data_IF_568468831820
#
_entry.id   IF_568468831820
#
_cell.length_a   1.000
_cell.length_b   1.000
_cell.length_c   1.000
_cell.angle_alpha   90.00
_cell.angle_beta   90.00
_cell.angle_gamma   90.00
#
_symmetry.space_group_name_H-M   'P 1'
#
loop_
_entity.id
_entity.type
_entity.pdbx_description
1 polymer ?
#
# COMPACT_ATOMS: atom_id res chain seq x y z
N UNK A 1 52.06 52.52 -22.83
CA UNK A 1 51.45 54.04 -23.15
C UNK A 1 49.87 53.62 -22.84
N UNK A 2 49.34 53.94 -21.78
CA UNK A 2 49.90 55.41 -20.32
C UNK A 2 48.66 54.94 -19.44
N UNK A 3 48.67 54.49 -17.74
CA UNK A 3 49.95 54.54 -17.06
C UNK A 3 49.40 56.06 -16.48
N UNK A 4 49.67 56.21 -14.84
CA UNK A 4 48.82 56.87 -14.20
C UNK A 4 47.24 56.76 -13.15
N UNK A 5 47.24 56.90 -12.05
CA UNK A 5 47.64 57.51 -10.41
C UNK A 5 46.28 58.00 -9.68
N UNK A 6 46.47 57.67 -8.44
CA UNK A 6 47.25 56.99 -7.17
C UNK A 6 46.77 57.07 -6.45
N UNK A 7 46.71 56.82 -4.79
CA UNK A 7 46.40 56.81 -3.31
C UNK A 7 44.79 57.78 -3.07
N UNK A 8 44.24 57.07 -2.12
CA UNK A 8 44.50 56.56 -0.93
C UNK A 8 44.59 57.15 0.76
N UNK A 9 44.33 56.37 1.47
CA UNK A 9 44.40 57.30 3.11
C UNK A 9 43.93 56.75 4.16
N UNK A 10 44.66 56.39 5.08
CA UNK A 10 44.78 55.58 6.66
C UNK A 10 43.81 56.27 7.45
N UNK A 11 43.03 55.53 8.29
CA UNK A 11 42.96 55.81 10.00
C UNK A 11 43.17 54.87 10.84
N UNK A 12 43.70 55.15 11.56
CA UNK A 12 43.73 54.64 13.02
C UNK A 12 42.66 54.79 14.53
N UNK A 13 41.99 53.53 14.65
CA UNK A 13 41.81 54.15 16.10
C UNK A 13 42.29 53.21 16.93
N UNK A 14 42.28 53.81 18.45
CA UNK A 14 43.29 53.17 19.27
C UNK A 14 42.23 53.16 21.13
N UNK A 15 42.66 52.67 22.40
CA UNK A 15 42.36 52.83 23.23
C UNK A 15 41.03 52.24 24.28
N UNK A 16 40.88 52.01 25.63
CA UNK A 16 40.45 51.43 26.40
C UNK A 16 39.88 50.05 26.13
N UNK A 17 40.63 49.01 27.34
CA UNK A 17 41.12 49.62 29.04
C UNK A 17 40.12 49.56 29.98
N UNK A 18 40.00 48.43 30.40
CA UNK A 18 39.39 47.88 31.90
C UNK A 18 40.72 47.17 32.66
N UNK A 19 40.75 47.30 34.02
CA UNK A 19 41.73 47.06 35.02
C UNK A 19 40.15 46.27 35.91
N UNK A 20 39.94 44.96 36.26
CA UNK A 20 39.42 44.72 37.25
C UNK A 20 40.83 44.14 38.40
N UNK A 21 40.64 44.64 39.46
CA UNK A 21 41.29 44.70 40.64
C UNK A 21 40.94 43.50 41.52
N UNK A 22 42.09 42.74 41.97
CA UNK A 22 42.24 41.42 43.36
C UNK A 22 42.13 42.29 44.03
N UNK A 23 41.25 41.41 45.32
CA UNK A 23 41.16 41.81 46.77
C UNK A 23 41.23 40.57 47.25
N UNK A 24 42.64 40.14 47.70
CA UNK A 24 42.18 38.99 49.09
C UNK A 24 42.87 39.69 50.30
N UNK A 25 42.21 39.50 51.34
CA UNK A 25 42.63 39.18 52.62
C UNK A 25 41.30 39.59 53.64
N UNK A 26 41.04 38.00 53.97
CA UNK A 26 41.25 36.89 55.44
C UNK A 26 41.26 37.71 56.57
N UNK A 27 40.20 36.90 57.20
CA UNK A 27 40.42 36.92 58.67
C UNK A 27 39.49 35.60 59.31
N UNK A 28 40.60 35.18 60.61
CA UNK A 28 40.61 34.09 61.48
C UNK A 28 39.42 33.10 61.53
N UNK A 29 39.63 32.08 62.37
CA UNK A 29 37.94 31.11 62.44
C UNK A 29 37.20 31.15 63.80
N UNK A 30 36.27 30.10 63.51
CA UNK A 30 35.76 30.44 64.87
C UNK A 30 34.76 29.01 65.19
N UNK A 31 35.25 28.63 65.71
CA UNK A 31 34.68 26.96 66.58
C UNK A 31 34.05 27.03 67.59
N UNK A 32 32.73 26.42 67.04
CA UNK A 32 31.53 25.54 68.09
C UNK A 32 30.56 24.79 67.33
N UNK A 33 30.09 23.73 68.12
CA UNK A 33 28.67 23.33 67.96
C UNK A 33 28.63 22.11 67.05
N UNK A 34 28.66 21.19 67.44
CA UNK A 34 28.33 19.79 66.75
C UNK A 34 26.46 19.70 67.35
N UNK A 35 26.15 19.79 65.93
CA UNK A 35 24.52 19.51 65.88
C UNK A 35 24.43 19.23 64.31
N UNK A 36 24.30 17.59 64.78
CA UNK A 36 23.73 16.69 63.52
C UNK A 36 22.17 17.02 63.86
N UNK A 37 21.97 17.65 63.46
CA UNK A 37 20.79 17.90 63.04
C UNK A 37 20.16 17.03 61.82
N UNK A 38 19.22 15.89 61.60
CA UNK A 38 18.67 14.94 60.80
C UNK A 38 18.07 16.09 59.99
N UNK A 39 18.58 16.61 58.66
CA UNK A 39 17.93 16.03 57.69
C UNK A 39 17.20 14.60 57.43
N UNK A 40 15.80 14.87 56.79
CA UNK A 40 15.01 13.80 57.30
C UNK A 40 15.42 13.11 55.56
N UNK A 41 14.95 12.27 55.38
CA UNK A 41 15.29 11.25 53.86
C UNK A 41 14.05 11.50 53.06
N UNK A 42 13.32 12.37 53.38
CA UNK A 42 12.10 12.84 52.46
C UNK A 42 12.35 14.17 51.04
N UNK A 43 13.54 15.05 52.11
CA UNK A 43 13.69 16.32 51.22
C UNK A 43 14.63 15.87 49.93
N UNK A 44 14.98 15.24 49.86
CA UNK A 44 15.87 14.18 48.31
C UNK A 44 14.77 13.47 47.71
N UNK A 45 13.59 13.04 48.00
CA UNK A 45 12.73 12.91 46.87
C UNK A 45 11.66 13.45 46.60
N UNK A 46 12.02 14.55 46.78
CA UNK A 46 10.92 15.58 46.02
C UNK A 46 12.10 16.28 45.21
N UNK A 47 13.14 16.41 44.85
CA UNK A 47 13.82 17.31 43.98
C UNK A 47 14.33 15.88 43.01
N UNK A 48 14.16 14.40 43.47
CA UNK A 48 14.56 13.15 42.40
C UNK A 48 13.13 13.19 41.25
N UNK A 49 12.15 13.27 42.06
CA UNK A 49 11.10 13.40 41.10
C UNK A 49 10.62 14.46 39.98
N UNK A 50 11.04 15.51 40.19
CA UNK A 50 11.25 16.90 39.32
C UNK A 50 11.98 16.78 38.26
N UNK A 51 13.22 16.04 38.94
CA UNK A 51 14.75 15.40 37.69
C UNK A 51 14.14 14.32 36.96
N UNK A 52 13.29 13.78 37.19
CA UNK A 52 12.98 12.47 36.76
C UNK A 52 11.86 12.61 35.25
N UNK A 53 10.95 13.58 35.21
CA UNK A 53 9.67 13.73 34.38
C UNK A 53 10.63 14.72 32.78
N UNK A 54 11.80 15.42 33.33
CA UNK A 54 12.61 15.63 31.89
C UNK A 54 12.67 15.49 31.12
N UNK A 55 13.01 13.99 30.73
CA UNK A 55 13.22 12.83 30.35
C UNK A 55 11.97 11.97 29.87
N UNK A 56 10.85 11.96 29.58
CA UNK A 56 10.32 11.74 28.79
C UNK A 56 10.80 12.12 27.22
N UNK A 57 10.75 11.29 25.85
CA UNK A 57 11.01 11.43 25.00
C UNK A 57 9.81 11.93 24.25
N UNK A 58 10.34 13.20 23.78
CA UNK A 58 8.90 14.24 23.08
C UNK A 58 8.60 12.92 21.63
N UNK A 59 7.20 12.10 21.35
CA UNK A 59 7.19 11.74 20.60
C UNK A 59 6.66 12.52 19.81
N UNK A 60 7.68 13.10 18.97
CA UNK A 60 7.42 13.60 17.57
C UNK A 60 6.58 13.16 16.91
N UNK A 61 5.37 13.51 16.78
CA UNK A 61 4.05 13.24 15.75
C UNK A 61 4.26 13.58 14.64
N UNK A 62 4.01 12.43 13.30
CA UNK A 62 4.41 12.84 12.04
C UNK A 62 3.69 13.63 11.45
N UNK A 63 4.56 14.78 11.08
CA UNK A 63 3.47 15.74 10.36
C UNK A 63 2.86 15.80 9.08
N UNK A 64 1.45 15.72 8.60
CA UNK A 64 1.07 15.78 7.87
C UNK A 64 1.33 16.93 6.65
N UNK A 65 2.04 16.34 5.69
CA UNK A 65 2.75 16.97 4.71
C UNK A 65 1.82 16.98 3.20
N UNK A 66 1.12 18.16 2.88
CA UNK A 66 0.78 17.92 1.66
C UNK A 66 1.02 18.51 0.55
N UNK A 67 0.99 17.92 -0.96
CA UNK A 67 1.18 19.03 -1.91
C UNK A 67 0.47 19.81 -2.21
N UNK A 68 1.01 21.16 -2.68
CA UNK A 68 0.42 22.53 -2.64
C UNK A 68 0.00 22.33 -3.91
N UNK A 69 0.44 22.25 -4.98
CA UNK A 69 0.53 22.04 -6.45
C UNK A 69 1.11 20.68 -6.96
N UNK A 70 0.60 20.89 -8.10
CA UNK A 70 1.45 19.42 -9.64
C UNK A 70 2.61 19.89 -9.45
N UNK A 71 3.11 18.74 -9.60
CA UNK A 71 4.44 18.61 -10.55
C UNK A 71 4.09 18.94 -12.04
N UNK A 72 5.33 19.73 -12.31
CA UNK A 72 5.57 20.33 -14.22
C UNK A 72 6.14 18.73 -14.92
N UNK A 73 5.82 18.95 -15.91
CA UNK A 73 6.70 18.39 -17.24
C UNK A 73 8.22 18.26 -16.31
N UNK A 74 9.13 17.50 -15.86
CA UNK A 74 10.16 17.66 -15.54
C UNK A 74 10.85 18.10 -14.45
N UNK A 75 9.97 18.41 -13.64
CA UNK A 75 9.99 18.35 -11.75
C UNK A 75 9.33 17.14 -11.78
N UNK A 76 9.86 17.02 -10.21
CA UNK A 76 9.56 16.13 -9.20
C UNK A 76 9.56 16.14 -7.50
N UNK A 77 8.59 16.57 -7.22
CA UNK A 77 8.36 16.49 -5.27
C UNK A 77 8.74 14.62 -4.89
N UNK A 78 8.79 13.64 -5.75
CA UNK A 78 9.17 12.54 -4.95
C UNK A 78 10.76 12.68 -4.13
N UNK A 79 11.09 13.27 -4.60
CA UNK A 79 12.37 13.26 -3.96
C UNK A 79 13.19 15.14 -3.52
N UNK A 80 12.61 16.07 -4.11
CA UNK A 80 13.19 16.99 -3.55
C UNK A 80 11.95 17.76 -2.84
N UNK A 81 12.14 19.14 -2.61
CA UNK A 81 11.13 20.02 -1.60
C UNK A 81 10.18 20.34 -2.80
N UNK A 82 9.92 20.58 -4.16
CA UNK A 82 9.08 20.56 -4.70
C UNK A 82 8.07 21.44 -4.06
N UNK A 83 6.73 20.88 -3.80
CA UNK A 83 5.97 21.67 -3.86
C UNK A 83 5.04 20.93 -2.37
N UNK A 84 6.04 20.62 -1.53
CA UNK A 84 5.39 20.38 -0.37
C UNK A 84 5.01 21.10 0.53
N UNK A 85 3.92 21.16 1.36
CA UNK A 85 3.59 22.72 2.12
C UNK A 85 4.75 22.77 2.96
N UNK A 86 5.41 21.66 3.42
CA UNK A 86 6.75 22.27 4.56
C UNK A 86 8.07 22.90 3.49
N UNK A 87 7.97 23.11 2.29
CA UNK A 87 9.21 23.01 1.26
C UNK A 87 10.65 22.41 1.42
N UNK A 88 10.21 21.30 2.34
CA UNK A 88 11.48 20.32 1.99
C UNK A 88 11.08 19.14 1.38
N UNK A 89 12.12 18.22 1.28
CA UNK A 89 12.26 17.19 0.61
C UNK A 89 11.03 15.80 1.24
N UNK A 90 10.77 14.77 0.55
CA UNK A 90 10.50 13.72 1.50
C UNK A 90 11.29 12.92 2.61
N UNK A 91 10.82 13.04 3.96
CA UNK A 91 11.38 12.81 4.80
C UNK A 91 10.91 11.73 5.89
N UNK A 92 12.03 10.43 6.21
CA UNK A 92 11.31 9.94 7.47
C UNK A 92 10.48 10.51 8.28
N UNK A 93 9.54 9.97 9.35
CA UNK A 93 8.48 10.73 10.09
C UNK A 93 7.52 12.14 9.67
N UNK A 94 7.85 11.78 8.67
CA UNK A 94 6.04 12.83 8.05
C UNK A 94 5.56 11.94 7.22
N UNK A 95 4.11 12.27 6.92
CA UNK A 95 3.00 11.19 6.24
C UNK A 95 2.70 12.23 5.34
N UNK A 96 2.77 11.83 3.58
CA UNK A 96 2.46 13.30 2.90
C UNK A 96 1.34 12.51 1.93
N UNK A 97 0.51 13.99 1.15
CA UNK A 97 -0.54 13.62 0.74
C UNK A 97 -0.66 14.39 -0.26
N UNK A 98 -0.96 13.61 -1.29
CA UNK A 98 -1.38 13.73 -2.39
C UNK A 98 -2.98 14.21 -2.36
N UNK A 99 -3.71 15.26 -3.09
CA UNK A 99 -5.00 15.38 -3.02
C UNK A 99 -5.57 16.27 -4.12
N UNK A 100 -6.65 16.64 -4.20
CA UNK A 100 -7.12 18.10 -4.87
C UNK A 100 -7.12 17.90 -6.38
N UNK A 101 -7.20 16.55 -6.64
CA UNK A 101 -6.57 16.25 -8.22
C UNK A 101 -5.47 16.71 -9.01
N UNK A 102 -4.40 17.00 -7.96
CA UNK A 102 -2.88 16.95 -8.04
C UNK A 102 -2.23 15.74 -8.66
N UNK A 103 -0.99 16.26 -9.26
CA UNK A 103 -0.17 15.01 -9.45
C UNK A 103 1.55 15.10 -9.58
N UNK A 104 1.65 14.62 -8.15
CA UNK A 104 3.14 13.93 -8.25
C UNK A 104 3.58 13.16 -9.19
N UNK A 105 5.13 13.49 -9.35
CA UNK A 105 5.94 12.88 -10.31
C UNK A 105 6.99 12.20 -9.68
N UNK A 106 7.59 11.56 -10.01
CA UNK A 106 9.10 10.81 -10.01
C UNK A 106 9.82 11.32 -10.71
N UNK A 107 10.78 11.26 -10.03
CA UNK A 107 12.18 11.79 -11.41
C UNK A 107 12.35 11.29 -12.74
N UNK A 108 12.49 12.20 -13.47
CA UNK A 108 12.62 12.08 -14.87
C UNK A 108 13.65 11.36 -15.80
N UNK A 109 14.75 10.58 -14.77
CA UNK A 109 15.83 10.40 -15.20
C UNK A 109 15.93 8.73 -16.03
N UNK A 110 16.79 8.63 -16.62
CA UNK A 110 16.85 6.86 -17.19
C UNK A 110 17.54 6.09 -16.42
N UNK A 111 16.47 5.18 -15.89
CA UNK A 111 17.00 3.82 -14.56
C UNK A 111 18.08 4.03 -13.48
N UNK A 112 17.39 5.09 -12.90
CA UNK A 112 17.64 4.88 -11.47
C UNK A 112 15.70 4.64 -10.76
N UNK A 113 16.58 3.96 -9.42
CA UNK A 113 15.87 3.35 -8.92
C UNK A 113 15.45 4.54 -7.75
N UNK A 114 13.95 4.25 -6.73
CA UNK A 114 13.54 5.99 -6.40
C UNK A 114 13.01 4.62 -4.98
N UNK A 115 13.21 5.40 -3.92
CA UNK A 115 12.48 5.15 -3.01
C UNK A 115 11.75 6.24 -2.34
N UNK A 116 10.81 6.58 -2.03
CA UNK A 116 10.06 7.30 -1.58
C UNK A 116 10.60 7.23 0.23
N UNK A 117 11.09 8.72 0.33
CA UNK A 117 11.35 8.85 2.01
C UNK A 117 10.87 9.30 3.03
N UNK A 118 9.37 9.42 2.70
CA UNK A 118 8.41 9.68 3.30
C UNK A 118 8.14 8.37 4.29
N UNK A 119 7.29 8.63 5.80
CA UNK A 119 6.52 7.64 6.69
C UNK A 119 5.59 6.86 5.61
N UNK A 120 4.42 7.85 5.19
CA UNK A 120 3.42 7.05 4.20
C UNK A 120 3.27 8.32 3.00
N UNK A 121 2.76 8.14 2.32
CA UNK A 121 2.18 8.36 0.64
C UNK A 121 1.00 7.98 0.56
N UNK A 122 -0.12 8.68 0.79
CA UNK A 122 -1.75 8.69 0.51
C UNK A 122 -1.71 9.60 -0.61
N UNK A 123 -2.41 9.03 -1.52
CA UNK A 123 -2.86 9.07 -3.29
C UNK A 123 -4.41 9.48 -3.31
N UNK A 124 -5.37 10.58 -2.90
CA UNK A 124 -6.59 11.07 -2.53
C UNK A 124 -7.27 10.93 -1.68
N UNK A 125 -8.24 11.26 -0.89
CA UNK A 125 -8.78 11.58 0.07
C UNK A 125 -10.01 10.95 0.39
N UNK A 126 -10.12 10.35 -0.73
CA UNK A 126 -11.58 9.47 -1.08
C UNK A 126 -12.70 10.16 -1.79
N UNK A 127 -12.51 11.66 -1.66
CA UNK A 127 -12.92 12.67 -2.35
C UNK A 127 -12.66 13.30 -3.89
N UNK A 128 -11.65 13.80 -3.54
CA UNK A 128 -10.34 14.23 -4.64
C UNK A 128 -9.64 13.50 -5.09
N UNK A 129 -9.35 13.13 -6.17
CA UNK A 129 -8.14 11.86 -6.59
C UNK A 129 -6.56 12.55 -6.39
N UNK A 130 -5.83 11.88 -5.91
CA UNK A 130 -4.30 12.12 -5.88
C UNK A 130 -3.78 10.82 -6.94
N UNK A 131 -3.09 11.80 -7.98
CA UNK A 131 -2.21 11.34 -8.91
C UNK A 131 -0.51 10.82 -8.90
N UNK A 132 0.05 9.70 -8.65
CA UNK A 132 1.01 9.44 -8.87
C UNK A 132 1.80 9.34 -10.35
N UNK A 133 2.15 10.09 -11.39
CA UNK A 133 3.20 9.81 -12.83
C UNK A 133 4.41 9.33 -12.57
N UNK A 134 4.86 8.07 -12.63
CA UNK A 134 5.93 7.68 -13.14
C UNK A 134 6.45 8.52 -14.23
N UNK A 135 7.91 8.08 -14.48
CA UNK A 135 8.83 9.03 -14.99
C UNK A 135 9.68 8.42 -15.58
N UNK A 136 9.93 7.62 -14.78
CA UNK A 136 11.24 6.85 -15.16
C UNK A 136 11.57 5.74 -16.27
N UNK A 137 12.47 4.77 -16.84
CA UNK A 137 12.84 3.78 -17.78
C UNK A 137 12.95 3.04 -17.12
N UNK A 138 12.52 1.74 -17.03
CA UNK A 138 12.71 0.80 -16.41
C UNK A 138 13.12 0.44 -15.22
N UNK A 139 12.51 1.63 -14.38
CA UNK A 139 13.31 1.20 -12.68
C UNK A 139 12.31 1.20 -12.02
N UNK A 140 13.00 0.52 -10.45
CA UNK A 140 11.97 0.44 -9.39
C UNK A 140 11.68 1.68 -8.79
N UNK A 141 10.08 2.16 -8.60
CA UNK A 141 9.49 2.70 -7.65
C UNK A 141 9.56 2.13 -6.31
N UNK A 142 10.01 2.05 -4.97
CA UNK A 142 9.42 1.78 -3.81
C UNK A 142 8.78 3.05 -2.92
N UNK A 143 7.59 2.64 -2.54
CA UNK A 143 7.09 3.12 -1.22
C UNK A 143 6.64 2.21 -0.22
N UNK A 144 7.15 2.98 1.25
CA UNK A 144 6.80 1.30 2.18
C UNK A 144 5.48 1.37 2.21
N UNK A 145 4.68 2.16 2.46
CA UNK A 145 3.32 2.49 2.75
C UNK A 145 2.78 3.88 1.61
N UNK A 146 2.16 3.31 0.93
CA UNK A 146 1.13 3.77 -0.12
C UNK A 146 0.18 3.38 -0.12
N UNK A 147 -0.48 4.70 0.27
CA UNK A 147 -2.58 4.57 0.67
C UNK A 147 -3.10 4.73 -0.24
N UNK A 148 -4.21 4.81 -1.00
CA UNK A 148 -4.85 4.79 -2.03
C UNK A 148 -6.11 4.84 -1.62
N UNK A 149 -6.69 5.85 -1.87
CA UNK A 149 -8.26 6.60 -1.19
C UNK A 149 -8.75 7.30 -2.39
N UNK A 150 -9.53 7.23 -3.49
CA UNK A 150 -9.22 7.54 -4.85
C UNK A 150 -7.81 7.83 -5.15
N UNK A 151 -7.00 6.93 -5.11
CA UNK A 151 -5.71 7.38 -5.71
C UNK A 151 -4.96 6.48 -6.90
N UNK A 152 -4.52 7.17 -7.68
CA UNK A 152 -4.24 6.78 -9.25
C UNK A 152 -2.49 6.78 -9.04
N UNK A 153 -1.81 5.42 -9.21
CA UNK A 153 -0.57 5.48 -10.42
C UNK A 153 -0.96 5.08 -11.61
N UNK A 154 -0.15 6.09 -12.32
CA UNK A 154 -0.44 6.20 -13.86
C UNK A 154 1.21 5.95 -14.46
N UNK A 155 1.65 5.07 -14.88
CA UNK A 155 2.90 4.69 -15.65
C UNK A 155 2.58 5.75 -16.87
N UNK A 156 3.89 6.95 -16.78
CA UNK A 156 3.52 8.19 -17.60
C UNK A 156 4.76 7.81 -18.51
N UNK A 157 5.47 7.18 -18.75
CA UNK A 157 6.99 7.39 -19.14
C UNK A 157 7.35 8.54 -20.24
N UNK A 158 8.03 8.73 -20.24
CA UNK A 158 8.04 9.66 -21.33
C UNK A 158 8.70 8.82 -22.35
N UNK A 159 8.43 9.77 -24.32
CA UNK A 159 8.62 9.12 -25.17
C UNK A 159 9.59 8.59 -25.35
N UNK A 160 9.70 7.71 -26.13
CA UNK A 160 10.63 6.90 -27.26
C UNK A 160 11.71 5.84 -26.24
N UNK A 161 10.66 5.15 -25.48
CA UNK A 161 11.53 4.19 -24.31
C UNK A 161 10.60 3.21 -23.80
N UNK A 162 10.69 1.85 -23.76
CA UNK A 162 9.79 0.88 -23.18
C UNK A 162 9.88 1.31 -21.47
N UNK A 163 9.12 1.60 -21.15
CA UNK A 163 8.58 3.07 -19.57
C UNK A 163 8.26 1.69 -18.75
N UNK A 164 8.68 0.51 -18.60
CA UNK A 164 8.31 -0.71 -17.18
C UNK A 164 8.07 0.10 -15.91
N UNK A 165 7.41 -0.09 -15.00
CA UNK A 165 7.66 0.48 -13.84
C UNK A 165 7.60 -0.91 -13.01
N UNK A 166 8.54 -1.13 -12.15
CA UNK A 166 8.34 -1.95 -10.69
C UNK A 166 7.96 -1.13 -9.39
N UNK A 167 6.89 -0.96 -8.65
CA UNK A 167 6.28 -0.29 -8.07
C UNK A 167 6.18 -1.67 -6.63
N UNK A 168 6.89 -1.80 -6.11
CA UNK A 168 7.77 -2.31 -4.55
C UNK A 168 7.17 -1.32 -3.26
N UNK A 169 7.31 -1.86 -1.80
CA UNK A 169 7.12 -1.47 -0.90
C UNK A 169 5.53 -2.02 -0.73
N UNK A 170 4.82 -1.43 0.10
CA UNK A 170 3.53 -2.09 0.65
C UNK A 170 2.49 -1.00 -0.39
N UNK A 171 1.13 -1.79 -0.28
CA UNK A 171 0.13 -0.66 -1.03
C UNK A 171 -1.21 -1.08 0.04
N UNK A 172 -1.81 0.17 0.80
CA UNK A 172 -3.29 -0.19 1.33
C UNK A 172 -4.50 0.69 0.04
N UNK A 173 -5.56 -0.21 -0.22
CA UNK A 173 -6.21 0.54 -0.87
C UNK A 173 -7.86 0.94 -0.16
N UNK A 174 -8.40 1.89 0.03
CA UNK A 174 -9.50 2.57 0.52
C UNK A 174 -10.69 2.69 -0.24
N UNK A 175 -11.82 2.61 -0.12
CA UNK A 175 -12.99 3.22 -1.33
C UNK A 175 -13.05 2.52 -2.31
N UNK A 176 -13.27 3.45 -3.19
CA UNK A 176 -13.41 3.11 -4.70
C UNK A 176 -12.43 3.82 -5.63
N UNK A 177 -12.65 3.67 -6.68
CA UNK A 177 -11.94 4.76 -7.97
C UNK A 177 -10.74 4.63 -7.50
N UNK A 178 -9.85 3.31 -6.71
CA UNK A 178 -8.28 3.49 -6.84
C UNK A 178 -8.08 2.59 -8.14
N UNK A 179 -6.71 2.79 -8.96
CA UNK A 179 -6.27 2.10 -10.35
C UNK A 179 -4.78 2.35 -10.35
N UNK A 180 -3.98 1.50 -10.71
CA UNK A 180 -3.06 1.21 -11.70
C UNK A 180 -3.56 1.60 -13.05
N UNK A 181 -2.47 2.29 -13.60
CA UNK A 181 -3.12 2.68 -15.32
C UNK A 181 -1.70 2.78 -15.72
N UNK A 182 -1.87 2.57 -17.29
CA UNK A 182 -1.14 2.91 -18.19
C UNK A 182 -1.00 4.33 -19.06
N UNK A 183 -0.47 5.43 -19.33
CA UNK A 183 -0.83 6.31 -20.02
C UNK A 183 0.76 6.58 -21.29
N UNK A 184 0.40 6.12 -22.43
CA UNK A 184 0.67 6.62 -23.11
C UNK A 184 1.50 5.11 -24.39
N UNK A 185 2.03 5.61 -25.62
CA UNK A 185 2.21 4.62 -26.58
C UNK A 185 3.33 3.39 -26.04
N UNK A 186 4.00 4.65 -24.92
CA UNK A 186 5.64 3.44 -24.89
C UNK A 186 5.59 2.81 -23.17
N UNK A 187 5.03 2.78 -23.03
CA UNK A 187 4.71 2.11 -21.45
C UNK A 187 4.73 0.22 -21.65
N UNK A 188 5.82 0.13 -20.74
CA UNK A 188 6.77 -1.42 -20.61
C UNK A 188 5.18 -2.25 -19.91
N UNK A 189 4.52 -2.10 -19.35
CA UNK A 189 3.90 -2.69 -18.77
C UNK A 189 4.27 -2.01 -16.95
N UNK A 190 3.19 -2.14 -15.91
CA UNK A 190 3.53 -1.76 -14.33
C UNK A 190 3.84 -3.44 -13.63
N UNK A 191 4.85 -3.35 -13.13
CA UNK A 191 4.72 -4.44 -12.14
C UNK A 191 4.90 -4.69 -11.04
N UNK A 192 3.82 -5.15 -10.26
CA UNK A 192 3.40 -4.49 -8.64
C UNK A 192 3.87 -6.16 -7.68
N UNK A 193 5.42 -5.49 -7.21
CA UNK A 193 5.85 -6.49 -6.21
C UNK A 193 5.58 -6.41 -4.95
N UNK A 194 5.07 -4.69 -4.64
CA UNK A 194 4.05 -4.47 -3.15
C UNK A 194 2.85 -5.37 -2.99
N UNK A 195 3.04 -6.00 -2.01
CA UNK A 195 1.61 -6.43 -1.19
C UNK A 195 0.54 -5.54 -1.38
N UNK A 196 -0.61 -5.73 -1.90
CA UNK A 196 -1.65 -4.88 -1.61
C UNK A 196 -2.78 -5.77 -0.47
N UNK A 197 -3.19 -4.40 0.63
CA UNK A 197 -4.44 -5.16 1.36
C UNK A 197 -5.66 -3.79 1.67
N UNK A 198 -6.27 -3.83 2.28
CA UNK A 198 -6.78 -2.58 2.47
C UNK A 198 -8.41 -3.62 2.51
N UNK A 199 -9.55 -2.53 2.65
CA UNK A 199 -10.60 -2.85 2.31
C UNK A 199 -11.59 -2.03 1.26
N UNK A 200 -10.64 -1.47 -0.15
CA UNK A 200 -11.44 -0.72 -1.22
C UNK A 200 -11.37 -1.66 -2.06
N UNK A 201 -11.46 -1.12 -3.15
CA UNK A 201 -11.64 -1.47 -4.89
C UNK A 201 -10.42 -1.24 -5.30
N UNK A 202 -9.84 -2.65 -5.76
CA UNK A 202 -8.27 -2.17 -6.99
C UNK A 202 -8.72 -2.27 -8.15
N UNK A 203 -8.16 -0.97 -8.81
CA UNK A 203 -8.31 -1.43 -10.28
C UNK A 203 -7.28 -1.42 -10.95
N UNK A 204 -7.36 -1.74 -12.43
CA UNK A 204 -6.26 -1.90 -13.61
C UNK A 204 -7.20 -0.71 -14.60
N UNK A 205 -6.30 -0.25 -15.42
CA UNK A 205 -6.91 0.73 -16.42
C UNK A 205 -5.93 1.05 -17.50
N UNK A 206 -6.20 1.41 -18.96
CA UNK A 206 -6.10 1.43 -19.97
C UNK A 206 -6.08 2.89 -20.08
N UNK A 207 -5.01 3.95 -20.47
CA UNK A 207 -5.23 5.62 -20.45
C UNK A 207 -5.27 5.46 -21.82
N UNK A 208 -5.89 5.96 -22.63
CA UNK A 208 -5.45 6.35 -23.81
C UNK A 208 -4.82 5.06 -24.95
N UNK A 209 -6.00 3.78 -25.20
CA UNK A 209 -5.25 3.19 -25.99
C UNK A 209 -5.17 3.91 -27.47
N UNK A 210 -3.38 3.50 -27.87
CA UNK A 210 -2.91 3.66 -28.83
C UNK A 210 -2.23 2.48 -29.24
N UNK A 211 -2.69 1.45 -29.32
CA UNK A 211 -1.65 0.14 -29.87
C UNK A 211 -1.14 -1.02 -29.13
N UNK A 212 -0.53 -0.10 -27.62
CA UNK A 212 0.21 -1.06 -26.87
C UNK A 212 -1.04 -1.19 -25.80
N UNK A 213 -1.36 -2.82 -25.73
CA UNK A 213 -2.00 -3.22 -24.69
C UNK A 213 -1.55 -3.12 -23.79
N UNK A 214 -2.40 -2.80 -22.24
CA UNK A 214 -1.65 -2.24 -21.09
C UNK A 214 -1.79 -3.25 -20.33
N UNK A 215 -0.69 -2.91 -19.44
CA UNK A 215 -0.55 -4.75 -18.86
C UNK A 215 -0.07 -4.81 -16.91
N UNK A 216 -1.01 -5.20 -16.51
CA UNK A 216 -0.72 -4.72 -14.95
C UNK A 216 -0.64 -6.21 -14.27
N UNK A 217 0.98 -6.21 -13.92
CA UNK A 217 1.07 -8.16 -13.31
C UNK A 217 0.90 -7.74 -11.76
N UNK A 218 0.54 -8.53 -11.21
CA UNK A 218 0.20 -8.80 -9.69
C UNK A 218 1.58 -10.00 -9.27
N UNK A 219 2.69 -9.29 -8.99
CA UNK A 219 3.32 -10.19 -8.28
C UNK A 219 3.46 -10.44 -6.35
N UNK A 220 2.79 -9.16 -6.11
CA UNK A 220 2.79 -9.41 -4.60
C UNK A 220 1.90 -10.12 -4.19
N UNK A 221 1.78 -10.24 -2.87
CA UNK A 221 0.45 -10.80 -1.97
C UNK A 221 -0.81 -9.87 -2.18
N UNK A 222 -1.73 -10.05 -2.47
CA UNK A 222 -2.90 -9.19 -2.86
C UNK A 222 -3.57 -9.82 -1.96
N UNK A 223 -4.09 -8.78 -0.42
CA UNK A 223 -5.40 -9.89 0.08
C UNK A 223 -6.37 -8.31 0.86
N UNK A 224 -6.41 -7.83 -0.36
CA UNK A 224 -7.80 -6.81 -0.10
C UNK A 224 -9.04 -7.02 -0.15
N UNK A 225 -9.92 -6.63 0.57
CA UNK A 225 -11.65 -7.28 -0.07
C UNK A 225 -12.75 -6.66 -0.75
N UNK A 226 -12.28 -5.39 -1.46
CA UNK A 226 -12.96 -5.02 -1.92
C UNK A 226 -12.66 -5.74 -3.72
N UNK A 227 -13.56 -5.18 -4.52
CA UNK A 227 -13.89 -5.53 -6.07
C UNK A 227 -11.99 -5.39 -6.76
N UNK A 228 -11.78 -6.25 -7.55
CA UNK A 228 -10.79 -6.00 -8.61
C UNK A 228 -11.33 -5.46 -9.90
N UNK A 229 -10.89 -4.44 -10.76
CA UNK A 229 -12.01 -3.97 -11.70
C UNK A 229 -10.88 -3.66 -12.66
N UNK A 230 -11.62 -4.26 -14.02
CA UNK A 230 -10.39 -4.44 -15.11
C UNK A 230 -10.95 -3.38 -15.90
N UNK A 231 -10.62 -2.03 -15.71
CA UNK A 231 -11.31 -0.64 -16.43
C UNK A 231 -11.03 -0.80 -17.85
N UNK A 232 -12.09 -0.50 -19.01
CA UNK A 232 -11.60 0.28 -20.32
C UNK A 232 -11.02 -1.34 -20.89
N UNK A 233 -11.63 -1.03 -22.43
CA UNK A 233 -11.20 -1.99 -23.49
C UNK A 233 -9.41 -1.36 -23.52
N UNK A 234 -8.99 -2.95 -23.91
CA UNK A 234 -7.29 -2.55 -24.33
C UNK A 234 -6.44 -3.19 -23.07
N UNK A 235 -7.11 -2.94 -21.59
CA UNK A 235 -6.96 -3.57 -19.82
C UNK A 235 -6.30 -5.24 -19.93
N UNK A 236 -4.86 -5.30 -19.76
CA UNK A 236 -5.01 -7.02 -19.46
C UNK A 236 -4.01 -7.17 -17.72
N UNK A 237 -4.89 -7.72 -17.11
CA UNK A 237 -4.74 -8.26 -16.03
C UNK A 237 -3.57 -9.26 -15.90
N UNK A 238 -2.53 -9.35 -15.19
CA UNK A 238 -2.05 -10.52 -14.85
C UNK A 238 -1.80 -10.67 -13.24
N UNK A 239 -2.37 -11.91 -13.27
CA UNK A 239 -2.00 -12.53 -11.70
C UNK A 239 -0.55 -13.64 -12.16
N UNK A 240 0.03 -12.94 -12.24
CA UNK A 240 1.72 -13.80 -11.99
C UNK A 240 2.08 -15.09 -11.34
N UNK A 241 2.47 -15.84 -11.97
CA UNK A 241 2.68 -17.42 -10.96
C UNK A 241 3.09 -17.06 -9.71
N UNK A 242 4.39 -16.01 -9.44
CA UNK A 242 4.70 -15.71 -8.06
C UNK A 242 3.38 -14.90 -7.01
N UNK A 243 2.29 -14.37 -7.79
CA UNK A 243 1.44 -13.81 -7.18
C UNK A 243 0.46 -14.21 -6.39
N UNK A 244 -0.51 -13.68 -5.19
CA UNK A 244 -1.51 -14.46 -5.10
C UNK A 244 -2.73 -13.45 -4.95
N UNK A 245 -4.24 -13.89 -5.72
CA UNK A 245 -5.03 -12.64 -4.92
C UNK A 245 -6.17 -13.54 -4.16
N UNK A 246 -6.69 -12.92 -3.19
CA UNK A 246 -7.26 -13.39 -1.87
C UNK A 246 -8.78 -12.41 -2.50
N UNK A 247 -9.64 -13.66 -2.39
CA UNK A 247 -11.64 -13.26 -2.43
C UNK A 247 -11.90 -13.46 -1.42
N UNK A 248 -12.78 -12.85 -0.92
CA UNK A 248 -13.51 -12.66 0.21
C UNK A 248 -14.87 -13.11 -0.25
N UNK A 249 -15.63 -14.61 0.39
CA UNK A 249 -16.98 -14.67 0.08
C UNK A 249 -17.27 -14.91 1.37
N UNK A 250 -18.97 -14.44 1.14
CA UNK A 250 -20.06 -14.14 2.21
C UNK A 250 -21.19 -14.46 1.70
N UNK A 251 -22.01 -15.09 2.25
CA UNK A 251 -23.45 -15.69 2.26
C UNK A 251 -24.46 -14.38 3.07
N UNK A 252 -23.36 -13.38 3.94
CA UNK A 252 -24.27 -12.18 4.06
C UNK A 252 -23.40 -11.34 4.25
N UNK A 253 -23.88 -9.67 3.06
CA UNK A 253 -22.76 -8.78 2.79
C UNK A 253 -22.12 -9.01 1.33
N UNK A 254 -21.07 -7.93 1.30
CA UNK A 254 -21.04 -8.25 -0.27
C UNK A 254 -19.47 -9.52 -0.09
N UNK A 255 -19.48 -9.95 -1.41
CA UNK A 255 -18.46 -10.86 -1.67
C UNK A 255 -17.69 -10.45 -2.82
N UNK A 256 -15.90 -10.44 -2.69
CA UNK A 256 -15.04 -9.58 -3.55
C UNK A 256 -15.54 -10.42 -5.13
N UNK A 257 -15.00 -9.45 -6.69
CA UNK A 257 -15.53 -10.15 -7.45
C UNK A 257 -14.48 -9.50 -8.18
N UNK A 258 -14.06 -10.18 -9.35
CA UNK A 258 -13.14 -9.56 -10.99
C UNK A 258 -13.94 -8.76 -11.53
N UNK A 259 -14.23 -7.97 -12.32
CA UNK A 259 -15.12 -7.28 -12.79
C UNK A 259 -14.35 -6.78 -13.95
N UNK A 260 -15.40 -6.58 -15.34
CA UNK A 260 -14.46 -5.90 -16.41
C UNK A 260 -15.85 -4.73 -16.02
N UNK A 261 -15.23 -3.52 -15.96
CA UNK A 261 -15.92 -1.96 -15.83
C UNK A 261 -15.52 -0.72 -16.77
N UNK A 262 -15.95 0.30 -16.98
CA UNK A 262 -15.88 1.08 -18.05
C UNK A 262 -16.49 0.64 -19.48
N UNK A 263 -15.56 1.26 -20.24
CA UNK A 263 -16.34 1.09 -21.46
C UNK A 263 -16.00 -0.14 -21.97
N UNK A 264 -17.26 -1.00 -22.65
CA UNK A 264 -16.88 -2.46 -23.37
C UNK A 264 -16.31 -2.55 -24.41
N UNK A 265 -15.38 -3.60 -24.32
CA UNK A 265 -14.45 -4.20 -25.58
C UNK A 265 -13.35 -5.05 -24.82
N UNK A 266 -12.56 -5.18 -25.30
CA UNK A 266 -12.04 -6.64 -25.13
C UNK A 266 -10.96 -6.36 -23.82
N UNK A 267 -11.30 -7.03 -22.96
CA UNK A 267 -10.85 -6.80 -21.68
C UNK A 267 -9.97 -8.28 -20.83
N UNK A 268 -8.60 -8.72 -20.78
CA UNK A 268 -8.24 -9.77 -20.73
C UNK A 268 -7.91 -10.01 -19.22
N UNK A 269 -7.81 -10.87 -18.38
CA UNK A 269 -7.71 -11.58 -17.46
C UNK A 269 -6.58 -12.73 -17.25
N UNK A 270 -5.31 -12.93 -17.43
CA UNK A 270 -4.27 -13.82 -17.03
C UNK A 270 -4.11 -14.18 -15.58
N UNK A 271 -4.58 -15.57 -15.50
CA UNK A 271 -4.29 -16.17 -14.17
C UNK A 271 -3.23 -17.41 -13.98
N UNK A 272 -2.08 -17.29 -13.58
CA UNK A 272 -0.94 -18.24 -13.78
C UNK A 272 -0.50 -18.32 -11.99
N UNK A 273 -1.13 -17.15 -11.24
CA UNK A 273 -0.80 -17.49 -9.64
C UNK A 273 -1.84 -18.07 -9.14
N UNK A 274 -1.64 -18.00 -7.88
CA UNK A 274 -2.58 -18.58 -6.62
C UNK A 274 -3.82 -17.63 -6.57
N UNK A 275 -5.17 -18.01 -6.58
CA UNK A 275 -6.36 -17.36 -6.50
C UNK A 275 -6.50 -17.81 -4.68
N UNK A 276 -6.95 -17.37 -4.00
CA UNK A 276 -7.27 -17.42 -2.52
C UNK A 276 -8.68 -17.34 -2.06
N UNK A 277 -9.30 -18.15 -1.60
CA UNK A 277 -10.63 -17.69 -1.27
C UNK A 277 -10.61 -17.36 0.22
N UNK A 278 -11.38 -16.76 0.65
CA UNK A 278 -11.36 -16.42 2.04
C UNK A 278 -12.87 -16.49 2.37
N UNK A 279 -13.61 -18.19 2.83
CA UNK A 279 -14.68 -18.45 2.93
C UNK A 279 -15.70 -18.24 4.37
N UNK A 280 -14.69 -17.30 5.38
CA UNK A 280 -14.72 -17.48 6.80
C UNK A 280 -16.18 -16.73 7.13
N UNK A 281 -16.90 -15.89 5.92
CA UNK A 281 -17.98 -16.00 6.12
C UNK A 281 -19.46 -16.39 5.28
N UNK A 282 -18.84 -17.97 4.61
CA UNK A 282 -19.78 -18.79 4.01
C UNK A 282 -20.50 -19.75 5.33
N UNK A 283 -21.72 -19.53 5.70
CA UNK A 283 -22.60 -20.38 6.45
C UNK A 283 -24.25 -21.44 5.90
N UNK A 284 -23.82 -21.02 4.50
CA UNK A 284 -25.15 -22.09 4.01
C UNK A 284 -24.34 -22.32 2.31
N UNK A 285 -24.94 -23.40 2.06
CA UNK A 285 -24.96 -23.64 0.61
C UNK A 285 -24.82 -22.40 -0.51
N UNK A 286 -24.36 -22.60 -1.34
CA UNK A 286 -25.11 -21.56 -2.02
C UNK A 286 -23.89 -21.41 -3.57
N UNK A 287 -23.97 -20.29 -4.54
CA UNK A 287 -22.97 -19.83 -5.34
C UNK A 287 -22.65 -18.71 -5.74
N UNK A 288 -21.18 -18.31 -6.06
CA UNK A 288 -20.85 -17.18 -6.05
C UNK A 288 -20.38 -16.39 -7.65
N UNK A 289 -20.31 -16.01 -8.15
CA UNK A 289 -19.42 -16.04 -9.48
C UNK A 289 -17.93 -14.93 -8.70
N UNK A 290 -17.29 -15.26 -9.12
CA UNK A 290 -15.78 -14.65 -8.49
C UNK A 290 -14.90 -13.88 -9.55
N UNK A 291 -15.18 -14.54 -10.77
CA UNK A 291 -14.73 -13.74 -12.00
C UNK A 291 -15.84 -13.87 -12.60
N UNK A 292 -15.97 -12.47 -13.86
CA UNK A 292 -17.22 -12.49 -14.34
C UNK A 292 -17.23 -12.45 -15.78
N UNK A 293 -17.31 -13.69 -16.76
CA UNK A 293 -16.28 -13.88 -18.24
C UNK A 293 -17.53 -12.76 -19.20
N UNK A 294 -18.43 -12.77 -18.70
CA UNK A 294 -19.18 -12.16 -19.58
C UNK A 294 -18.36 -10.76 -20.40
N UNK A 295 -17.96 -9.89 -20.00
CA UNK A 295 -16.93 -9.61 -21.07
C UNK A 295 -15.60 -9.69 -20.43
N UNK A 296 -15.13 -10.30 -19.59
CA UNK A 296 -13.58 -11.17 -19.51
C UNK A 296 -13.18 -11.84 -20.05
N UNK A 297 -12.31 -11.89 -20.98
CA UNK A 297 -11.44 -13.07 -21.55
C UNK A 297 -10.31 -13.69 -20.82
N UNK A 298 -10.81 -14.16 -19.59
CA UNK A 298 -9.86 -14.96 -19.17
C UNK A 298 -9.05 -16.26 -19.70
N UNK A 299 -7.48 -16.06 -19.10
CA UNK A 299 -6.57 -17.33 -19.31
C UNK A 299 -6.06 -17.93 -18.38
N UNK A 300 -6.16 -18.96 -18.03
CA UNK A 300 -5.56 -19.72 -17.09
C UNK A 300 -4.11 -20.01 -17.15
N UNK A 301 -3.29 -20.35 -16.59
CA UNK A 301 -1.41 -20.47 -16.81
C UNK A 301 -1.63 -21.70 -16.04
N UNK A 302 -0.33 -22.61 -16.34
CA UNK A 302 0.36 -23.84 -16.17
C UNK A 302 0.22 -24.04 -14.42
N UNK A 303 0.57 -22.75 -13.94
CA UNK A 303 1.01 -22.70 -12.66
C UNK A 303 -0.30 -22.12 -11.05
N UNK A 304 -1.33 -21.69 -12.41
CA UNK A 304 -2.68 -21.28 -11.66
C UNK A 304 -2.98 -22.36 -10.67
N UNK A 305 -3.18 -21.75 -9.09
CA UNK A 305 -4.16 -22.64 -8.17
C UNK A 305 -5.00 -21.98 -7.70
N UNK A 306 -5.88 -22.90 -7.15
CA UNK A 306 -6.90 -22.68 -5.86
C UNK A 306 -6.78 -22.91 -4.56
N UNK A 307 -7.15 -21.92 -3.61
CA UNK A 307 -6.41 -22.30 -2.13
C UNK A 307 -7.83 -21.86 -1.32
N UNK A 308 -7.57 -21.93 0.05
CA UNK A 308 -8.13 -21.31 0.72
C UNK A 308 -7.34 -20.27 1.28
N UNK A 309 -7.95 -19.08 2.00
CA UNK A 309 -6.82 -18.19 2.63
C UNK A 309 -5.90 -18.82 3.69
N UNK A 310 -6.20 -19.74 4.49
CA UNK A 310 -5.70 -20.65 5.45
C UNK A 310 -4.42 -21.64 4.83
N UNK A 311 -4.52 -21.59 3.44
CA UNK A 311 -3.20 -22.27 2.11
C UNK A 311 -3.86 -24.14 2.26
N UNK A 312 -4.46 -24.23 2.21
CA UNK A 312 -5.77 -25.55 2.30
C UNK A 312 -5.67 -25.20 0.57
N UNK A 313 -5.27 -26.65 -0.05
CA UNK A 313 -5.18 -26.61 -1.51
C UNK A 313 -6.61 -27.41 -2.15
N UNK A 314 -7.13 -26.62 -3.39
CA UNK A 314 -7.73 -27.69 -3.86
C UNK A 314 -7.63 -28.61 -4.83
N UNK A 315 -8.67 -29.56 -5.10
CA UNK A 315 -7.61 -31.12 -6.04
C UNK A 315 -8.33 -29.80 -7.49
N UNK A 316 -7.76 -30.41 -9.03
CA UNK A 316 -7.92 -29.77 -10.22
C UNK A 316 -7.87 -31.37 -10.70
N UNK A 317 -9.30 -30.99 -11.49
CA UNK A 317 -9.75 -32.10 -12.41
C UNK A 317 -10.70 -31.87 -13.91
N UNK A 318 -10.28 -31.11 -14.99
CA UNK A 318 -10.33 -30.85 -15.81
C UNK A 318 -11.30 -29.12 -15.71
N UNK A 319 -10.27 -28.34 -15.51
CA UNK A 319 -10.93 -27.01 -15.43
C UNK A 319 -11.62 -26.82 -14.21
N UNK A 320 -11.74 -27.80 -13.49
CA UNK A 320 -12.60 -28.03 -11.99
C UNK A 320 -11.76 -27.97 -10.89
N UNK A 321 -11.79 -27.32 -10.01
CA UNK A 321 -10.81 -27.30 -8.50
C UNK A 321 -12.39 -27.81 -7.58
N UNK A 322 -12.21 -28.46 -7.07
CA UNK A 322 -12.71 -28.92 -5.75
C UNK A 322 -11.91 -29.22 -4.60
N UNK A 323 -12.44 -29.20 -3.48
CA UNK A 323 -12.07 -29.36 -2.09
C UNK A 323 -13.17 -29.57 -1.32
N UNK A 324 -13.16 -30.54 0.08
CA UNK A 324 -13.87 -30.78 0.83
C UNK A 324 -13.26 -31.24 1.99
N UNK A 325 -14.20 -30.12 3.01
CA UNK A 325 -13.34 -29.84 4.34
C UNK A 325 -15.00 -30.25 5.21
N UNK A 326 -14.55 -31.48 6.03
CA UNK A 326 -15.69 -32.07 6.93
C UNK A 326 -16.74 -32.84 5.99
N UNK A 327 -17.84 -32.02 5.67
CA UNK A 327 -18.99 -32.11 4.82
C UNK A 327 -19.29 -31.28 3.92
N UNK A 328 -18.74 -29.90 4.32
CA UNK A 328 -18.87 -29.16 2.52
C UNK A 328 -18.23 -29.17 2.20
N UNK A 329 -18.13 -29.21 0.55
CA UNK A 329 -17.60 -29.25 -0.45
C UNK A 329 -17.85 -27.93 -1.36
N UNK A 330 -16.94 -27.80 -1.65
CA UNK A 330 -16.26 -26.07 -2.40
C UNK A 330 -15.93 -26.82 -3.83
N UNK A 331 -16.59 -26.02 -4.79
CA UNK A 331 -16.22 -26.13 -6.35
C UNK A 331 -16.26 -25.19 -6.73
N UNK A 332 -14.75 -24.69 -7.32
CA UNK A 332 -14.77 -23.99 -8.46
C UNK A 332 -14.55 -24.12 -9.64
N UNK A 333 -14.74 -23.51 -10.80
CA UNK A 333 -15.33 -23.98 -12.26
C UNK A 333 -14.30 -22.59 -12.96
N UNK A 334 -13.14 -22.32 -14.06
CA UNK A 334 -12.72 -21.86 -14.46
C UNK A 334 -13.04 -21.52 -15.91
N UNK A 335 -14.01 -22.04 -16.82
CA UNK A 335 -14.70 -21.71 -17.79
C UNK A 335 -16.28 -20.83 -17.48
N UNK A 336 -16.79 -20.78 -15.98
CA UNK A 336 -17.61 -19.56 -15.78
C UNK A 336 -16.99 -18.75 -14.69
N UNK A 337 -16.23 -19.07 -14.01
CA UNK A 337 -15.76 -18.16 -13.09
C UNK A 337 -16.15 -18.35 -11.49
N UNK A 338 -17.17 -19.86 -11.22
CA UNK A 338 -17.99 -19.62 -10.20
C UNK A 338 -17.68 -20.40 -9.22
N UNK A 339 -17.84 -20.49 -8.00
CA UNK A 339 -17.83 -20.89 -6.95
C UNK A 339 -19.27 -21.18 -6.11
N UNK A 340 -18.70 -22.43 -6.07
CA UNK A 340 -20.42 -23.39 -5.75
C UNK A 340 -19.88 -23.72 -4.56
N UNK A 341 -20.67 -23.96 -3.37
CA UNK A 341 -20.81 -24.74 -1.75
C UNK A 341 -21.84 -25.19 -1.68
N UNK A 342 -21.48 -26.50 -1.31
CA UNK A 342 -22.69 -27.77 -1.03
C UNK A 342 -22.62 -28.19 0.27
N UNK A 343 -23.37 -27.77 1.08
CA UNK A 343 -23.30 -28.39 2.43
C UNK A 343 -24.54 -29.69 2.50
N UNK A 344 -24.02 -30.88 2.83
CA UNK A 344 -25.32 -31.87 2.82
C UNK A 344 -25.95 -31.23 4.34
N UNK A 345 -27.68 -31.61 4.31
CA UNK A 345 -27.98 -31.55 5.16
C UNK A 345 -28.14 -32.32 6.21
N UNK A 346 -28.22 -32.42 7.35
CA UNK A 346 -27.71 -33.63 8.41
C UNK A 346 -29.11 -34.44 7.97
N UNK A 347 -30.78 -34.12 7.80
CA UNK A 347 -31.38 -34.70 7.41
C UNK A 347 -31.56 -35.89 6.66
N UNK A 348 -30.47 -36.08 5.40
CA UNK A 348 -30.67 -36.60 4.53
C UNK A 348 -29.73 -38.07 5.17
N UNK A 349 -29.27 -38.20 5.84
CA UNK A 349 -28.40 -38.82 6.54
C UNK A 349 -29.23 -39.42 7.45
N UNK A 350 -30.13 -38.57 8.50
CA UNK A 350 -30.93 -39.23 9.23
C UNK A 350 -31.92 -40.38 8.87
N UNK A 351 -32.62 -39.86 7.59
CA UNK A 351 -33.80 -40.62 7.07
C UNK A 351 -33.29 -41.96 6.03
N UNK A 352 -31.84 -41.74 5.76
CA UNK A 352 -31.64 -42.81 4.90
C UNK A 352 -31.21 -44.06 6.55
N UNK A 353 -31.21 -43.69 7.63
CA UNK A 353 -30.60 -44.48 8.89
C UNK A 353 -31.78 -44.84 9.48
N UNK A 354 -32.79 -44.36 9.17
CA UNK A 354 -34.73 -44.31 9.90
C UNK A 354 -34.89 -45.63 8.83
N UNK A 355 -34.77 -45.11 7.54
CA UNK A 355 -35.59 -46.29 6.48
C UNK A 355 -34.71 -46.82 6.36
N UNK A 356 -33.54 -47.81 6.59
CA UNK A 356 -32.66 -48.55 6.92
C UNK A 356 -33.18 -49.54 7.68
N UNK A 357 -33.60 -48.74 9.33
CA UNK A 357 -33.86 -49.82 10.09
C UNK A 357 -35.61 -50.16 10.37
N UNK A 358 -36.11 -49.69 9.31
CA UNK A 358 -37.78 -49.68 9.53
C UNK A 358 -37.24 -51.12 8.30
N UNK A 359 -36.59 -51.53 7.53
CA UNK A 359 -36.65 -52.49 6.17
C UNK A 359 -36.31 -53.98 7.58
N UNK A 360 -35.49 -53.07 8.21
CA UNK A 360 -34.36 -54.24 8.89
C UNK A 360 -35.26 -54.72 10.11
N UNK A 361 -36.71 -54.14 10.63
CA UNK A 361 -37.58 -54.31 11.67
C UNK A 361 -38.79 -55.15 10.61
N UNK A 362 -38.89 -55.14 9.50
CA UNK A 362 -39.90 -55.83 8.60
C UNK A 362 -39.82 -57.39 8.35
N UNK A 363 -38.49 -57.85 8.17
CA UNK A 363 -37.97 -59.17 7.88
C UNK A 363 -37.93 -60.06 8.79
N UNK A 364 -38.50 -59.81 10.26
CA UNK A 364 -38.77 -60.72 11.30
C UNK A 364 -40.82 -60.67 11.47
N UNK A 365 -41.72 -61.73 10.70
CA UNK A 365 -42.43 -61.97 10.83
C UNK A 365 -42.07 -63.63 9.95
#
# INVERSE_FOLDING_TARGET
MTAFHRHGLMTTGKENGMNITSTRISHAPCTHGERTEKMRKNDWMILGIVAAMALAPAFVQAADITLTASDATGTSSFTAAGHWSNSAAPSSGNDYFVAGNRVLRTPNNTSNNYTFAGNSLTLGDGTDKGTLFYKGRGSTITVDDLRLNTGVVTNSADSGSSGLLTLAGSITVSGTGNYLSENGAYCGGIYLTANVSGSGDFGAQSANYKGSSVRIHLQGQNTYTGNTNIIDTGTKLYLDAAGSLQMVVNSVGASSQILATGTAGDRNLYMDGTLKLNVAGVTGAGSWTLVNPTDLTTTYGATFAVKLADGTSFAESSDVWTLTQGSTTYTFTEATGVLSVVIPEPATLAVLLAGGAMTLLRRRR
#
